data_IF_967931429580
#
_entry.id   IF_967931429580
#
_cell.length_a   1.000
_cell.length_b   1.000
_cell.length_c   1.000
_cell.angle_alpha   90.00
_cell.angle_beta   90.00
_cell.angle_gamma   90.00
#
_symmetry.space_group_name_H-M   'P 1'
#
loop_
_entity.id
_entity.type
_entity.pdbx_description
1 polymer ?
#
# COMPACT_ATOMS: atom_id res chain seq x y z
N UNK A 1 -23.42 -9.70 28.46
CA UNK A 1 -23.23 -10.26 28.52
C UNK A 1 -22.77 -9.88 28.18
N UNK A 2 -22.73 -10.08 27.53
CA UNK A 2 -21.88 -10.09 27.61
C UNK A 2 -21.24 -9.62 27.07
N UNK A 3 -21.53 -9.81 27.20
CA UNK A 3 -21.01 -9.51 27.03
C UNK A 3 -20.50 -9.25 27.02
N UNK A 4 -20.24 -8.97 26.62
CA UNK A 4 -19.85 -9.39 26.59
C UNK A 4 -19.36 -9.26 26.11
N UNK A 5 -19.36 -9.19 26.57
CA UNK A 5 -19.43 -9.30 26.19
C UNK A 5 -18.89 -9.24 25.54
N UNK A 6 -18.78 -9.73 25.65
CA UNK A 6 -18.49 -9.37 24.88
C UNK A 6 -18.41 -9.67 24.18
N UNK A 7 -17.76 -9.82 24.34
CA UNK A 7 -17.90 -9.60 23.79
C UNK A 7 -17.49 -9.59 23.07
N UNK A 8 -18.00 -9.40 22.92
CA UNK A 8 -17.10 -9.33 22.19
C UNK A 8 -17.11 -9.32 21.94
N UNK A 9 -17.38 -9.03 21.29
CA UNK A 9 -17.60 -9.32 20.76
C UNK A 9 -17.14 -9.46 20.28
N UNK A 10 -16.96 -9.63 20.20
CA UNK A 10 -16.99 -9.76 19.18
C UNK A 10 -17.43 -9.54 18.94
N UNK A 11 -17.33 -10.16 19.08
CA UNK A 11 -17.58 -10.05 18.14
C UNK A 11 -17.63 -10.05 17.48
N UNK A 12 -17.81 -9.80 17.37
CA UNK A 12 -18.16 -10.02 16.27
C UNK A 12 -18.08 -9.63 16.16
N UNK A 13 -19.13 -9.46 15.50
CA UNK A 13 -19.08 -9.51 15.04
C UNK A 13 -18.89 -9.72 14.62
N UNK A 14 -19.74 -9.25 14.44
CA UNK A 14 -20.04 -8.76 13.82
C UNK A 14 -20.52 -8.99 13.77
N UNK A 15 -21.15 -8.24 13.87
CA UNK A 15 -21.60 -8.48 13.19
C UNK A 15 -21.83 -8.82 12.21
N UNK A 16 -22.08 -8.67 12.00
CA UNK A 16 -22.69 -8.84 11.13
C UNK A 16 -23.09 -8.49 10.26
N UNK A 17 -22.44 -8.59 9.84
CA UNK A 17 -22.86 -8.58 8.99
C UNK A 17 -23.31 -8.03 7.98
N UNK A 18 -23.96 -7.05 8.33
CA UNK A 18 -24.62 -5.88 7.59
C UNK A 18 -23.69 -5.12 7.54
N UNK A 19 -22.86 -4.94 6.17
CA UNK A 19 -21.45 -4.17 6.06
C UNK A 19 -22.53 -3.09 4.73
N UNK A 20 -22.27 -1.77 4.75
CA UNK A 20 -22.28 -0.95 3.51
C UNK A 20 -21.05 -1.24 2.80
N UNK A 21 -20.96 -1.30 1.39
CA UNK A 21 -19.86 -1.42 0.50
C UNK A 21 -19.13 -0.19 1.23
N UNK A 22 -19.18 1.09 1.69
CA UNK A 22 -17.86 1.99 2.07
C UNK A 22 -17.26 1.75 3.11
N UNK A 23 -17.73 0.63 4.44
CA UNK A 23 -17.35 -0.12 4.97
C UNK A 23 -16.41 -0.70 4.70
N UNK A 24 -16.82 -1.85 3.37
CA UNK A 24 -16.06 -2.56 3.30
C UNK A 24 -14.63 -2.11 2.46
N UNK A 25 -15.11 -0.92 1.75
CA UNK A 25 -13.79 -0.47 1.02
C UNK A 25 -13.16 -0.06 2.10
N UNK A 26 -13.36 0.88 3.13
CA UNK A 26 -12.67 1.22 4.39
C UNK A 26 -11.82 0.09 5.08
N UNK A 27 -12.48 -1.40 5.19
CA UNK A 27 -11.65 -2.55 5.67
C UNK A 27 -11.21 -2.81 4.66
N UNK A 28 -10.94 -2.95 3.37
CA UNK A 28 -9.67 -3.23 2.40
C UNK A 28 -8.34 -2.36 2.66
N UNK A 29 -8.81 -1.17 2.64
CA UNK A 29 -7.66 -0.20 2.99
C UNK A 29 -7.53 -0.42 3.79
N UNK A 30 -7.54 -0.74 5.18
CA UNK A 30 -7.05 -0.60 6.12
C UNK A 30 -6.46 -2.35 6.12
N UNK A 31 -6.24 -3.07 5.54
CA UNK A 31 -5.94 -4.38 5.65
C UNK A 31 -4.46 -4.29 4.75
N UNK A 32 -4.76 -3.37 4.21
CA UNK A 32 -3.27 -3.15 3.48
C UNK A 32 -1.68 -2.87 4.25
N UNK A 33 -0.95 -3.96 4.10
CA UNK A 33 -0.04 -4.24 5.05
C UNK A 33 1.06 -4.38 4.18
N UNK A 34 2.23 -4.31 4.62
CA UNK A 34 3.76 -4.45 4.13
C UNK A 34 3.85 -5.67 3.52
N UNK A 35 4.38 -5.98 2.60
CA UNK A 35 4.16 -7.68 2.08
C UNK A 35 3.48 -8.27 1.18
N UNK A 36 1.81 -7.36 1.16
CA UNK A 36 1.14 -7.70 0.85
C UNK A 36 1.34 -8.29 -0.92
N UNK A 37 0.41 -9.51 -1.51
CA UNK A 37 0.39 -9.53 -2.81
C UNK A 37 0.72 -8.15 -3.63
N UNK A 38 1.01 -7.65 -4.31
CA UNK A 38 0.92 -6.21 -4.88
C UNK A 38 -0.73 -6.33 -6.05
N UNK A 39 -0.50 -7.20 -6.46
CA UNK A 39 -2.15 -7.64 -7.31
C UNK A 39 -3.46 -7.98 -6.73
N UNK A 40 -2.89 -7.39 -5.15
CA UNK A 40 -3.93 -6.97 -4.33
C UNK A 40 -4.61 -6.05 -4.40
N UNK A 41 -3.65 -4.69 -5.03
CA UNK A 41 -4.31 -3.56 -4.80
C UNK A 41 -4.94 -3.26 -6.13
N UNK A 42 -4.69 -4.34 -7.04
CA UNK A 42 -5.41 -4.10 -8.32
C UNK A 42 -4.07 -3.34 -9.30
N UNK A 43 -5.00 -3.46 -10.66
CA UNK A 43 -3.70 -3.05 -12.06
C UNK A 43 -3.55 -1.28 -11.91
N UNK A 44 -4.49 -0.70 -11.65
CA UNK A 44 -4.87 0.50 -11.82
C UNK A 44 -4.29 1.32 -10.99
N UNK A 45 -3.89 2.57 -11.16
CA UNK A 45 -2.75 3.71 -10.33
C UNK A 45 -1.47 3.27 -10.00
N UNK A 46 -0.72 1.95 -10.68
CA UNK A 46 0.38 2.17 -10.62
C UNK A 46 1.60 3.07 -11.76
N UNK A 47 2.27 3.71 -11.28
CA UNK A 47 3.36 4.53 -12.03
C UNK A 47 4.90 4.45 -11.76
N UNK A 48 4.87 4.26 -13.02
CA UNK A 48 6.92 5.00 -12.67
C UNK A 48 7.34 6.03 -12.39
N UNK A 49 7.99 6.58 -11.42
CA UNK A 49 8.35 7.61 -10.92
C UNK A 49 9.43 8.60 -11.78
N UNK A 50 9.16 7.83 -13.00
CA UNK A 50 9.74 9.14 -13.67
C UNK A 50 9.86 8.89 -15.37
N UNK A 51 9.57 9.96 -15.98
CA UNK A 51 8.90 9.98 -17.77
C UNK A 51 10.28 9.52 -18.40
N UNK A 52 9.79 9.79 -19.73
CA UNK A 52 10.87 8.74 -20.87
C UNK A 52 10.51 7.33 -21.06
N UNK A 53 11.58 6.92 -22.05
CA UNK A 53 11.42 5.65 -22.59
C UNK A 53 12.35 4.94 -21.94
N UNK A 54 12.21 4.83 -20.64
CA UNK A 54 13.19 3.62 -19.78
C UNK A 54 12.28 2.78 -19.86
N UNK A 55 11.77 1.68 -20.61
CA UNK A 55 11.48 0.36 -21.13
C UNK A 55 12.27 -0.52 -20.40
N UNK A 56 11.93 -1.53 -20.06
CA UNK A 56 12.30 -2.64 -19.02
C UNK A 56 12.39 -2.15 -17.58
N UNK A 57 12.95 -0.91 -17.07
CA UNK A 57 12.82 -0.83 -15.79
C UNK A 57 11.27 -1.07 -15.30
N UNK A 58 11.16 -1.55 -14.17
CA UNK A 58 10.11 -2.33 -13.79
C UNK A 58 9.37 -1.60 -12.36
N UNK A 59 10.35 -0.58 -11.72
CA UNK A 59 9.86 0.06 -10.71
C UNK A 59 8.87 0.97 -10.98
N UNK A 60 7.56 0.35 -9.59
CA UNK A 60 6.37 0.84 -9.98
C UNK A 60 5.71 1.43 -8.36
N UNK A 61 5.50 2.60 -8.20
CA UNK A 61 4.78 3.05 -7.01
C UNK A 61 3.16 3.47 -7.54
N UNK A 62 2.29 3.37 -6.53
CA UNK A 62 1.13 3.80 -6.30
C UNK A 62 0.55 4.63 -4.77
N UNK A 63 0.07 5.31 -5.17
CA UNK A 63 -0.46 6.71 -3.79
C UNK A 63 -1.92 5.74 -3.50
N UNK A 64 -1.90 5.30 -2.22
CA UNK A 64 -2.76 4.81 -1.35
C UNK A 64 -3.79 5.77 -1.13
N UNK A 65 -5.30 5.76 -0.13
CA UNK A 65 -5.95 6.94 -0.30
C UNK A 65 -5.73 7.17 0.79
N UNK A 66 -4.77 6.62 1.87
CA UNK A 66 -4.87 7.22 3.46
C UNK A 66 -3.26 7.50 3.35
N UNK A 67 -2.95 8.29 1.88
CA UNK A 67 -1.58 8.93 2.28
C UNK A 67 -0.11 8.16 2.01
N UNK A 68 -0.59 6.73 1.97
CA UNK A 68 0.95 5.83 1.91
C UNK A 68 1.21 5.29 0.33
N UNK A 69 2.07 5.03 0.35
CA UNK A 69 2.76 4.71 -0.97
C UNK A 69 2.95 3.34 -0.79
N UNK A 70 2.52 2.39 -2.10
CA UNK A 70 2.99 1.42 -2.09
C UNK A 70 3.84 0.74 -3.28
N UNK A 71 4.81 0.02 -3.10
CA UNK A 71 6.06 0.03 -4.43
C UNK A 71 6.28 -1.21 -4.98
N UNK A 72 6.01 -1.49 -6.06
CA UNK A 72 6.35 -2.86 -6.33
C UNK A 72 7.29 -3.11 -7.71
N UNK A 73 7.57 -4.38 -7.67
CA UNK A 73 8.62 -4.67 -9.03
C UNK A 73 6.93 -5.19 -10.25
N UNK A 74 6.90 -4.47 -11.00
CA UNK A 74 6.25 -4.14 -11.85
C UNK A 74 6.46 -5.76 -12.99
N UNK A 75 7.78 -6.46 -13.01
CA UNK A 75 7.80 -7.86 -13.73
C UNK A 75 7.46 -9.07 -12.96
N UNK A 76 6.82 -8.54 -11.47
CA UNK A 76 6.46 -9.76 -10.83
C UNK A 76 5.38 -9.21 -9.99
N UNK A 77 4.18 -9.05 -10.56
CA UNK A 77 2.59 -8.67 -9.94
C UNK A 77 2.60 -9.52 -8.95
N UNK A 78 2.74 -10.71 -9.12
CA UNK A 78 2.07 -11.68 -7.77
C UNK A 78 3.08 -11.58 -6.61
N UNK A 79 3.94 -10.75 -6.76
CA UNK A 79 4.59 -10.54 -5.34
C UNK A 79 4.55 -9.41 -4.48
N UNK A 80 5.58 -9.20 -3.55
CA UNK A 80 4.98 -8.35 -2.83
C UNK A 80 4.93 -7.08 -2.96
N UNK A 81 4.32 -5.81 -2.35
CA UNK A 81 3.99 -4.60 -2.45
C UNK A 81 4.35 -4.27 -1.20
N UNK A 82 5.36 -3.07 -0.90
CA UNK A 82 6.25 -2.82 -0.28
C UNK A 82 5.25 -1.36 0.65
N UNK A 83 4.55 -1.20 1.64
CA UNK A 83 4.09 -0.16 2.47
C UNK A 83 4.96 0.93 2.56
N UNK A 84 4.92 2.11 2.51
CA UNK A 84 5.57 3.23 3.29
C UNK A 84 4.66 4.46 3.30
N UNK A 85 5.27 4.91 4.64
CA UNK A 85 3.93 6.16 4.83
C UNK A 85 4.74 7.17 3.91
N UNK A 86 3.94 8.51 4.15
CA UNK A 86 4.02 9.77 3.44
C UNK A 86 5.66 10.30 4.00
N UNK A 87 5.68 10.26 5.34
CA UNK A 87 6.89 10.89 5.56
C UNK A 87 7.72 9.96 4.82
N UNK A 88 7.44 8.35 5.11
CA UNK A 88 9.15 7.72 4.82
C UNK A 88 9.75 8.03 2.87
N UNK A 89 8.55 8.31 2.46
CA UNK A 89 8.61 8.60 0.62
C UNK A 89 8.79 9.75 0.49
N UNK A 90 8.67 10.86 1.40
CA UNK A 90 9.24 12.46 1.15
C UNK A 90 10.35 12.20 1.36
N UNK A 91 10.95 11.46 2.72
CA UNK A 91 12.53 11.93 3.14
C UNK A 91 12.94 11.30 1.87
N UNK A 92 12.83 9.94 1.38
CA UNK A 92 13.51 9.44 -0.05
C UNK A 92 13.88 10.71 -0.64
N UNK A 93 12.96 11.14 -1.46
CA UNK A 93 12.43 11.93 -2.15
C UNK A 93 13.49 13.31 -1.93
N UNK A 94 13.75 13.67 -0.81
CA UNK A 94 14.19 14.66 -0.74
C UNK A 94 16.07 14.21 -0.67
N UNK A 95 15.98 13.75 -0.02
CA UNK A 95 17.56 12.68 0.09
C UNK A 95 17.74 12.59 -1.55
N UNK A 96 16.57 11.71 -1.90
CA UNK A 96 17.53 11.67 -3.88
C UNK A 96 17.64 13.02 -4.18
N UNK A 97 16.98 14.27 -4.03
CA UNK A 97 17.15 14.92 -5.08
C UNK A 97 18.32 15.87 -4.10
N UNK A 98 19.12 16.01 -3.09
CA UNK A 98 19.97 16.15 -2.48
C UNK A 98 21.55 15.66 -3.14
N UNK A 99 21.01 13.96 -3.55
CA UNK A 99 22.58 13.01 -4.17
C UNK A 99 22.54 12.16 -3.19
N UNK A 100 22.10 11.79 -1.52
CA UNK A 100 22.31 11.73 -0.92
C UNK A 100 21.85 9.79 -1.05
N UNK A 101 20.65 9.85 -2.46
CA UNK A 101 20.68 8.01 -2.31
C UNK A 101 21.71 7.89 -3.52
N UNK A 102 22.69 8.72 -4.28
CA UNK A 102 23.74 7.63 -4.84
C UNK A 102 24.36 6.89 -4.66
N UNK A 103 24.33 6.71 -3.38
CA UNK A 103 25.36 5.73 -2.84
C UNK A 103 24.52 3.92 -3.71
N UNK A 104 23.37 3.78 -3.89
CA UNK A 104 23.03 2.71 -3.90
C UNK A 104 22.98 2.67 -5.67
N UNK A 105 23.99 3.07 -6.36
CA UNK A 105 24.73 2.85 -7.42
C UNK A 105 25.87 3.35 -7.73
N UNK A 106 26.63 3.18 -6.64
CA UNK A 106 27.71 3.11 -5.77
C UNK A 106 28.79 1.98 -6.26
#
# INVERSE_FOLDING_TARGET
MDRHRAGTRPAGPRSPGARDDSRAESRAESRIYNGMPARDLGSDGWHKPWSGGNGGNCLEAMKLDDGRVAVRQSADPDGPALIYTHGEINAFIQGAKAGEADFLLS
#
